data_IF_767945870500
#
_entry.id   IF_767945870500
#
_cell.length_a   1.000
_cell.length_b   1.000
_cell.length_c   1.000
_cell.angle_alpha   90.00
_cell.angle_beta   90.00
_cell.angle_gamma   90.00
#
_symmetry.space_group_name_H-M   'P 1'
#
loop_
_entity.id
_entity.type
_entity.pdbx_description
1 polymer ?
#
# COMPACT_ATOMS: atom_id res chain seq x y z
N UNK A 1 -1.68 -14.59 16.50
CA UNK A 1 -0.10 -14.43 16.31
C UNK A 1 0.03 -13.72 14.92
N UNK A 2 1.28 -13.24 14.95
CA UNK A 2 1.47 -11.82 14.15
C UNK A 2 2.41 -12.93 13.70
N UNK A 3 2.87 -12.68 11.94
CA UNK A 3 3.90 -13.06 11.16
C UNK A 3 4.04 -12.03 10.59
N UNK A 4 6.13 -11.98 9.97
CA UNK A 4 6.31 -11.04 9.06
C UNK A 4 7.17 -11.60 8.20
N UNK A 5 7.51 -11.11 7.49
CA UNK A 5 8.48 -11.21 6.37
C UNK A 5 9.21 -9.89 5.35
N UNK A 6 10.46 -9.98 5.19
CA UNK A 6 11.43 -9.17 4.98
C UNK A 6 12.14 -9.19 3.90
N UNK A 7 11.44 -9.06 2.27
CA UNK A 7 12.48 -9.22 1.36
C UNK A 7 12.56 -8.06 0.45
N UNK A 8 13.78 -7.87 -0.66
CA UNK A 8 14.40 -7.81 -1.48
C UNK A 8 12.96 -7.65 -2.82
N UNK A 9 12.90 -6.27 -3.96
CA UNK A 9 12.21 -5.90 -4.72
C UNK A 9 13.40 -5.27 -5.68
N UNK A 10 12.67 -4.80 -7.06
CA UNK A 10 13.49 -4.44 -7.77
C UNK A 10 13.44 -2.68 -8.06
N UNK A 11 12.40 -2.24 -6.61
CA UNK A 11 12.34 -0.54 -6.10
C UNK A 11 12.65 -0.68 -4.99
N UNK A 12 13.54 -2.03 -4.13
CA UNK A 12 13.34 -1.56 -2.76
C UNK A 12 13.54 -2.90 -2.06
N UNK A 13 13.64 -2.62 -0.40
CA UNK A 13 13.13 -3.87 0.25
C UNK A 13 11.46 -3.59 0.80
N UNK A 14 11.02 -5.01 0.28
CA UNK A 14 9.71 -5.15 1.04
C UNK A 14 9.28 -5.47 2.35
N UNK A 15 8.68 -5.31 3.21
CA UNK A 15 8.10 -5.32 4.38
C UNK A 15 6.66 -5.84 4.68
N UNK A 16 6.40 -6.96 4.86
CA UNK A 16 5.08 -7.21 5.34
C UNK A 16 4.60 -7.69 7.07
N UNK A 17 3.52 -7.45 7.25
CA UNK A 17 3.13 -7.98 8.55
C UNK A 17 1.73 -8.35 8.71
N UNK A 18 1.76 -9.37 8.83
CA UNK A 18 0.19 -10.28 8.58
C UNK A 18 -0.65 -11.00 10.24
N UNK A 19 -2.01 -10.56 10.10
CA UNK A 19 -2.46 -10.93 11.02
C UNK A 19 -2.99 -12.52 10.56
N UNK A 20 -3.98 -13.02 11.71
CA UNK A 20 -5.17 -14.21 11.15
C UNK A 20 -6.26 -13.55 10.42
N UNK A 21 -6.31 -12.35 10.09
CA UNK A 21 -6.96 -12.03 9.25
C UNK A 21 -6.51 -11.05 7.64
N UNK A 22 -5.38 -10.89 7.76
CA UNK A 22 -4.61 -10.62 6.58
C UNK A 22 -3.68 -9.72 6.89
N UNK A 23 -3.29 -8.86 5.60
CA UNK A 23 -1.98 -7.84 5.74
C UNK A 23 -2.64 -6.74 6.74
N UNK A 24 -1.80 -6.90 7.76
CA UNK A 24 -2.09 -5.62 8.51
C UNK A 24 -0.93 -4.26 7.85
N UNK A 25 0.02 -4.93 8.04
CA UNK A 25 0.89 -3.66 7.54
C UNK A 25 1.75 -4.04 5.80
N UNK A 26 1.78 -3.01 5.23
CA UNK A 26 3.34 -3.12 4.65
C UNK A 26 4.26 -2.15 4.65
N UNK A 27 5.35 -2.38 3.95
CA UNK A 27 6.04 -1.29 4.21
C UNK A 27 7.31 -1.47 2.57
N UNK A 28 7.69 -0.39 2.05
CA UNK A 28 8.73 -0.21 1.28
C UNK A 28 9.86 0.48 1.60
N UNK A 29 10.95 0.42 0.91
CA UNK A 29 12.13 1.01 1.62
C UNK A 29 13.69 1.11 1.15
N UNK A 30 14.45 1.59 1.28
CA UNK A 30 15.55 1.41 0.34
C UNK A 30 16.55 0.20 0.99
N UNK A 31 16.21 0.25 2.32
CA UNK A 31 17.20 -0.84 3.06
C UNK A 31 16.39 -2.54 3.73
N UNK A 32 16.80 -3.02 4.05
CA UNK A 32 15.55 -4.08 4.26
C UNK A 32 15.79 -3.33 6.12
N UNK A 33 16.61 -2.64 6.62
CA UNK A 33 16.33 -1.53 8.07
C UNK A 33 15.21 -0.79 7.91
N UNK A 34 15.29 -0.21 6.71
CA UNK A 34 13.97 0.77 6.78
C UNK A 34 12.61 0.21 6.24
N UNK A 35 12.75 -0.98 5.81
CA UNK A 35 11.61 -1.55 5.60
C UNK A 35 11.00 -2.12 6.68
N UNK A 36 11.96 -3.09 8.02
CA UNK A 36 11.34 -3.44 8.84
C UNK A 36 11.25 -2.40 10.08
N UNK A 37 11.80 -0.90 9.93
CA UNK A 37 11.61 -0.15 10.66
C UNK A 37 9.86 0.72 10.47
N UNK A 38 9.73 0.37 9.20
CA UNK A 38 8.19 0.95 8.43
C UNK A 38 7.03 0.12 8.43
N UNK A 39 7.57 -0.95 9.19
CA UNK A 39 6.19 -2.12 9.99
C UNK A 39 5.56 -1.29 10.87
N UNK A 40 6.88 -0.81 11.89
CA UNK A 40 6.87 -0.58 13.36
C UNK A 40 6.81 -1.34 14.30
N UNK A 41 6.27 -1.00 15.44
CA UNK A 41 6.91 -1.97 16.45
C UNK A 41 5.72 -3.06 16.84
N UNK A 42 5.02 -2.92 16.33
CA UNK A 42 4.01 -4.21 15.73
C UNK A 42 5.09 -5.68 15.54
N UNK A 43 6.21 -5.34 15.13
CA UNK A 43 6.53 -6.26 14.21
C UNK A 43 7.86 -7.10 15.54
N UNK A 44 7.92 -6.36 16.91
CA UNK A 44 8.43 -7.16 17.66
C UNK A 44 7.71 -8.31 18.27
N UNK A 45 6.90 -8.11 18.32
CA UNK A 45 5.41 -9.16 19.05
C UNK A 45 5.13 -10.33 17.61
N UNK A 46 5.99 -10.45 16.21
CA UNK A 46 5.66 -11.54 15.11
C UNK A 46 6.96 -11.97 14.86
N UNK A 47 6.84 -13.37 14.65
CA UNK A 47 7.42 -14.22 14.33
C UNK A 47 8.26 -14.45 12.75
N UNK A 48 9.66 -14.24 12.11
CA UNK A 48 9.22 -14.67 10.63
C UNK A 48 8.94 -15.58 10.21
N UNK A 49 8.20 -15.69 9.62
CA UNK A 49 7.48 -16.78 8.82
C UNK A 49 7.99 -17.24 7.12
N UNK A 50 8.08 -18.08 7.10
CA UNK A 50 8.21 -19.09 5.41
C UNK A 50 6.13 -20.05 5.24
N UNK A 51 5.72 -19.48 6.18
CA UNK A 51 4.73 -20.54 5.69
C UNK A 51 4.50 -20.53 4.16
N UNK A 52 3.45 -21.32 3.57
CA UNK A 52 3.04 -20.95 2.38
C UNK A 52 2.13 -19.55 1.90
N UNK A 53 1.30 -19.44 2.86
CA UNK A 53 0.72 -17.77 2.76
C UNK A 53 1.57 -17.04 2.86
N UNK A 54 2.84 -16.95 3.56
CA UNK A 54 3.62 -16.07 3.48
C UNK A 54 4.29 -15.66 1.92
N UNK A 55 4.90 -17.34 1.39
CA UNK A 55 5.73 -16.95 0.14
C UNK A 55 4.28 -16.66 -1.27
N UNK A 56 2.86 -17.26 -1.07
CA UNK A 56 2.23 -16.74 -1.68
C UNK A 56 2.28 -15.28 -2.49
N UNK A 57 1.98 -14.47 -1.02
CA UNK A 57 2.07 -13.05 -1.01
C UNK A 57 3.49 -12.46 -1.20
N UNK A 58 4.75 -13.36 -0.65
CA UNK A 58 6.06 -12.70 -1.36
C UNK A 58 5.47 -12.63 -2.96
N UNK A 59 5.32 -13.72 -3.83
CA UNK A 59 5.18 -14.08 -5.02
C UNK A 59 4.05 -12.88 -5.81
N UNK A 60 3.09 -12.92 -4.87
CA UNK A 60 2.48 -11.53 -5.56
C UNK A 60 3.45 -10.40 -5.40
N UNK A 61 3.90 -9.95 -4.81
CA UNK A 61 4.21 -8.52 -4.52
C UNK A 61 5.40 -8.69 -5.46
N UNK A 62 6.59 -9.67 -5.65
CA UNK A 62 7.40 -9.56 -6.46
C UNK A 62 6.68 -9.50 -8.24
N UNK A 63 6.15 -10.25 -8.26
CA UNK A 63 5.09 -9.82 -9.78
C UNK A 63 4.50 -8.50 -10.11
N UNK A 64 3.86 -8.00 -9.23
CA UNK A 64 3.78 -6.32 -8.95
C UNK A 64 5.09 -5.84 -9.54
N UNK A 65 6.02 -5.56 -8.86
CA UNK A 65 7.71 -5.08 -8.74
C UNK A 65 8.20 -5.67 -10.11
N UNK A 66 7.73 -6.34 -10.71
CA UNK A 66 8.59 -7.01 -12.25
C UNK A 66 7.53 -6.71 -13.10
N UNK A 67 6.21 -6.19 -13.38
CA UNK A 67 5.20 -6.29 -13.97
C UNK A 67 4.90 -7.16 -14.80
N UNK A 68 4.85 -8.41 -14.29
CA UNK A 68 4.56 -9.91 -14.77
C UNK A 68 3.14 -10.10 -14.16
N UNK A 69 2.51 -9.73 -12.64
CA UNK A 69 1.04 -9.75 -12.86
C UNK A 69 0.54 -8.29 -11.42
N UNK A 70 -0.61 -8.58 -11.55
CA UNK A 70 -1.22 -7.36 -10.72
C UNK A 70 -2.16 -7.66 -9.68
N UNK A 71 -2.08 -8.72 -8.86
CA UNK A 71 -2.80 -9.20 -7.70
C UNK A 71 -2.86 -8.47 -6.75
N UNK A 72 -2.10 -7.60 -6.27
CA UNK A 72 -2.74 -6.96 -4.86
C UNK A 72 -3.44 -6.89 -4.17
N UNK A 73 -4.57 -6.18 -5.21
CA UNK A 73 -6.41 -6.47 -4.40
C UNK A 73 -6.80 -7.25 -4.20
N UNK A 74 -5.90 -8.48 -4.63
CA UNK A 74 -7.02 -9.89 -4.22
C UNK A 74 -6.34 -10.32 -2.67
N UNK A 75 -5.30 -9.65 -2.22
CA UNK A 75 -4.32 -9.95 -0.74
C UNK A 75 -5.77 -9.50 0.38
N UNK A 76 -5.53 -10.27 1.35
CA UNK A 76 -6.78 -10.21 2.32
C UNK A 76 -5.97 -9.27 3.56
N UNK A 77 -6.58 -8.09 3.82
CA UNK A 77 -6.20 -6.97 4.88
C UNK A 77 -7.20 -7.16 5.93
N UNK A 78 -5.90 -6.79 7.11
CA UNK A 78 -6.28 -6.57 8.43
C UNK A 78 -6.63 -5.07 8.53
N UNK A 79 -7.41 -4.46 9.00
CA UNK A 79 -7.61 -3.33 8.79
C UNK A 79 -8.71 -2.71 10.47
N UNK A 80 -8.42 -4.06 11.34
CA UNK A 80 -8.98 -3.58 12.34
C UNK A 80 -8.15 -2.72 13.25
N UNK A 81 -9.24 -1.50 13.80
CA UNK A 81 -8.80 -0.51 14.64
C UNK A 81 -8.53 0.78 13.73
N UNK A 82 -9.22 0.96 12.93
CA UNK A 82 -9.50 1.49 11.43
C UNK A 82 -10.80 2.04 11.69
N UNK A 83 -11.09 4.16 12.05
CA UNK A 83 -12.64 4.13 11.57
C UNK A 83 -12.95 4.03 10.25
N UNK A 84 -14.74 3.30 10.40
CA UNK A 84 -15.13 3.63 9.25
C UNK A 84 -15.16 4.23 7.86
N UNK A 85 -14.67 5.24 8.52
CA UNK A 85 -14.97 6.29 6.86
C UNK A 85 -13.50 6.14 6.68
N UNK A 86 -12.43 5.45 7.60
CA UNK A 86 -10.81 5.56 6.88
C UNK A 86 -10.92 4.40 6.07
N UNK A 87 -11.29 3.00 6.58
CA UNK A 87 -11.32 1.79 6.18
C UNK A 87 -12.60 1.98 4.86
N UNK A 88 -13.50 2.67 4.73
CA UNK A 88 -14.19 2.74 3.33
C UNK A 88 -13.14 3.95 2.18
N UNK A 89 -12.61 4.83 2.83
CA UNK A 89 -11.71 5.48 2.13
C UNK A 89 -10.77 4.79 1.78
N UNK A 90 -9.80 3.87 2.37
CA UNK A 90 -9.04 3.04 1.71
C UNK A 90 -9.13 2.22 0.88
N UNK A 91 -10.52 1.24 1.09
CA UNK A 91 -10.86 0.15 -0.13
C UNK A 91 -11.36 1.10 -1.23
N UNK A 92 -11.73 2.27 -1.21
CA UNK A 92 -12.02 3.26 -2.27
C UNK A 92 -10.88 3.24 -3.50
N UNK A 93 -9.64 3.75 -2.18
CA UNK A 93 -8.21 3.80 -2.90
C UNK A 93 -8.00 2.43 -3.99
N UNK A 94 -8.10 1.26 -3.13
CA UNK A 94 -7.78 0.15 -3.28
C UNK A 94 -8.17 -0.07 -4.76
N UNK A 95 -9.73 -0.01 -4.64
CA UNK A 95 -10.01 0.00 -6.41
C UNK A 95 -9.52 1.02 -7.88
N UNK A 96 -8.90 1.73 -7.49
CA UNK A 96 -8.18 2.65 -8.19
C UNK A 96 -7.18 1.76 -9.09
N UNK A 97 -7.83 1.20 -11.07
CA UNK A 97 -6.74 0.45 -11.39
C UNK A 97 -5.37 0.22 -11.83
N UNK A 98 -4.11 -0.85 -11.86
CA UNK A 98 -3.10 -0.23 -12.38
C UNK A 98 -3.02 0.28 -13.48
N UNK A 99 -2.12 1.45 -13.25
CA UNK A 99 -1.71 2.65 -14.42
C UNK A 99 -2.68 3.26 -14.32
N UNK A 100 -3.48 3.97 -13.60
CA UNK A 100 -4.98 4.61 -13.68
C UNK A 100 -4.22 5.47 -11.90
N UNK A 101 -4.45 7.17 -12.49
CA UNK A 101 -4.72 7.42 -10.95
C UNK A 101 -5.76 8.79 -10.94
N UNK A 102 -6.30 9.04 -9.54
CA UNK A 102 -7.82 9.61 -9.06
C UNK A 102 -7.19 10.57 -8.29
N UNK A 103 -8.05 11.76 -7.57
CA UNK A 103 -7.88 12.83 -7.03
C UNK A 103 -7.85 12.36 -5.45
N UNK A 104 -7.98 13.45 -5.02
CA UNK A 104 -8.65 12.68 -3.22
C UNK A 104 -9.94 13.54 -3.03
N UNK A 105 -10.08 14.14 -4.38
CA UNK A 105 -11.98 14.51 -4.27
C UNK A 105 -12.44 13.56 -5.04
N UNK A 106 -11.94 12.66 -6.25
CA UNK A 106 -12.58 11.93 -6.62
C UNK A 106 -12.85 10.51 -5.34
N UNK A 107 -12.32 10.33 -4.67
CA UNK A 107 -12.48 9.12 -3.73
C UNK A 107 -13.33 9.90 -2.37
N UNK A 108 -13.23 11.28 -2.30
CA UNK A 108 -14.38 11.64 -1.48
C UNK A 108 -15.56 12.04 -1.69
N UNK A 109 -15.62 11.95 -3.57
CA UNK A 109 -16.86 12.08 -4.16
C UNK A 109 -17.67 10.39 -4.17
N UNK A 110 -16.82 9.54 -4.45
CA UNK A 110 -17.28 8.28 -4.73
C UNK A 110 -17.89 7.60 -2.85
N UNK A 111 -17.25 8.54 -2.13
CA UNK A 111 -18.11 8.04 -0.38
C UNK A 111 -19.04 8.46 -0.32
N UNK A 112 -19.75 9.58 -1.36
CA UNK A 112 -20.86 10.20 -1.32
C UNK A 112 -20.85 11.62 0.07
N UNK A 113 -19.54 12.00 -0.14
CA UNK A 113 -19.13 13.01 0.98
C UNK A 113 -17.55 14.29 0.50
N UNK A 114 -18.33 14.76 -0.82
CA UNK A 114 -17.84 15.47 -1.53
C UNK A 114 -16.87 16.73 -0.74
N UNK A 115 -17.11 16.94 0.08
CA UNK A 115 -16.14 18.05 1.13
C UNK A 115 -15.31 17.72 1.97
N UNK A 116 -14.98 15.85 1.77
CA UNK A 116 -14.17 15.48 2.74
C UNK A 116 -13.09 15.47 2.15
N UNK A 117 -12.33 15.83 1.12
CA UNK A 117 -11.19 15.65 0.39
C UNK A 117 -9.94 16.02 1.15
N UNK A 118 -10.07 16.70 1.96
CA UNK A 118 -8.61 16.87 3.29
C UNK A 118 -8.73 16.02 4.14
N UNK A 119 -9.65 15.52 4.42
CA UNK A 119 -10.16 14.50 5.53
C UNK A 119 -9.08 12.88 4.99
N UNK A 120 -9.64 13.13 3.41
CA UNK A 120 -8.83 11.52 2.72
C UNK A 120 -7.83 11.90 2.38
N UNK A 121 -7.19 13.04 2.26
CA UNK A 121 -5.67 12.84 1.91
C UNK A 121 -4.93 12.87 3.40
N UNK A 122 -5.20 13.29 4.39
CA UNK A 122 -5.14 12.75 6.00
C UNK A 122 -4.83 11.21 6.40
N UNK A 123 -6.23 10.94 5.74
CA UNK A 123 -6.18 9.37 5.81
C UNK A 123 -5.46 8.40 4.78
N UNK A 124 -5.02 9.05 3.47
CA UNK A 124 -3.91 8.42 2.50
C UNK A 124 -2.57 8.79 3.24
N UNK A 125 -2.06 9.94 3.98
CA UNK A 125 -0.69 10.14 4.79
C UNK A 125 -0.26 9.33 5.61
N UNK A 126 -1.70 8.73 6.21
CA UNK A 126 -1.33 7.82 7.58
C UNK A 126 -1.62 6.59 7.44
N UNK A 127 -1.67 6.19 5.68
CA UNK A 127 -1.78 4.53 5.35
C UNK A 127 -0.51 3.79 5.64
N UNK A 128 -1.04 2.83 6.73
CA UNK A 128 -0.07 1.72 6.76
C UNK A 128 -0.21 0.14 6.28
N UNK A 129 -0.38 0.37 5.17
CA UNK A 129 0.14 -0.35 3.64
C UNK A 129 -0.32 0.18 1.67
N UNK A 130 1.28 0.98 2.16
CA UNK A 130 1.70 1.47 0.40
C UNK A 130 1.93 0.68 0.07
N UNK A 131 1.86 0.71 -1.07
CA UNK A 131 1.71 -0.37 -2.42
C UNK A 131 0.63 -1.35 -2.67
N UNK A 132 0.69 -2.31 -1.34
CA UNK A 132 -0.72 -3.00 -1.03
C UNK A 132 -2.50 -2.32 -1.59
N UNK A 133 -2.52 -0.90 -0.83
CA UNK A 133 -3.39 0.35 -0.66
C UNK A 133 -2.59 1.35 -1.58
N UNK A 134 -2.86 0.94 -3.17
CA UNK A 134 -2.39 2.19 -3.66
C UNK A 134 -2.18 3.75 -3.62
N UNK A 135 -2.09 4.34 -2.96
CA UNK A 135 -2.25 5.37 -2.97
C UNK A 135 -0.80 6.76 -3.48
N UNK A 136 0.00 6.03 -4.09
CA UNK A 136 0.37 6.11 -5.04
C UNK A 136 -0.07 6.52 -6.07
N UNK A 137 -1.30 5.61 -6.42
CA UNK A 137 -2.13 6.20 -7.53
C UNK A 137 -3.20 7.89 -7.23
N UNK A 138 -2.88 8.36 -6.15
CA UNK A 138 -3.94 8.94 -6.01
C UNK A 138 -2.68 10.88 -5.63
N UNK A 139 -3.42 11.41 -6.74
CA UNK A 139 -3.03 12.46 -7.16
C UNK A 139 -3.91 13.73 -6.30
N UNK A 140 -3.24 15.25 -6.99
CA UNK A 140 -3.90 16.34 -6.68
C UNK A 140 -4.90 16.60 -7.82
N UNK A 141 -5.83 17.58 -7.54
CA UNK A 141 -6.92 17.37 -8.83
C UNK A 141 -6.28 18.37 -9.79
N UNK A 142 -5.08 18.84 -9.84
CA UNK A 142 -4.11 19.86 -10.69
C UNK A 142 -3.26 18.72 -11.51
N UNK A 143 -3.36 17.24 -11.54
CA UNK A 143 -2.34 16.46 -11.91
C UNK A 143 -0.96 16.52 -11.04
N UNK A 144 -1.05 17.11 -10.09
CA UNK A 144 0.17 17.47 -9.71
C UNK A 144 0.83 16.28 -8.38
N UNK A 145 2.21 15.30 -8.03
CA UNK A 145 2.35 14.88 -7.52
C UNK A 145 2.50 14.95 -6.55
N UNK A 146 1.70 15.00 -4.90
CA UNK A 146 1.90 15.56 -3.94
C UNK A 146 2.04 14.15 -2.44
N UNK A 147 2.75 14.71 -1.66
CA UNK A 147 2.68 13.70 -0.50
C UNK A 147 2.68 12.03 -0.38
N UNK A 148 4.08 11.47 -0.29
CA UNK A 148 3.74 10.25 -0.59
C UNK A 148 5.29 9.53 0.58
N UNK A 149 4.62 8.83 1.92
CA UNK A 149 5.23 8.51 2.95
C UNK A 149 6.69 7.90 2.23
N UNK A 150 7.14 7.43 0.81
CA UNK A 150 8.38 6.97 0.82
C UNK A 150 8.70 7.83 -0.23
N UNK A 151 8.34 9.57 -0.40
CA UNK A 151 9.04 10.28 -1.58
C UNK A 151 8.57 10.49 -2.31
N UNK A 152 8.58 11.28 -2.90
CA UNK A 152 8.17 11.23 -4.65
C UNK A 152 8.91 11.19 -5.48
N UNK A 153 9.92 11.24 -5.26
CA UNK A 153 10.74 9.92 -6.29
C UNK A 153 10.62 8.56 -6.49
N UNK A 154 9.58 8.00 -5.18
CA UNK A 154 9.16 6.50 -5.31
C UNK A 154 7.90 6.86 -5.78
N UNK A 155 6.79 7.68 -5.33
CA UNK A 155 5.92 7.90 -6.44
C UNK A 155 5.63 7.66 -7.66
N UNK A 156 6.88 8.20 -8.18
CA UNK A 156 6.79 8.66 -9.50
C UNK A 156 7.31 7.51 -10.10
N UNK A 157 8.38 6.77 -9.41
CA UNK A 157 9.02 4.81 -9.82
C UNK A 157 7.53 4.04 -9.95
N UNK A 158 6.99 3.89 -8.78
CA UNK A 158 5.49 3.14 -8.96
C UNK A 158 4.62 3.96 -9.95
N UNK A 159 4.44 4.93 -10.12
CA UNK A 159 3.49 5.31 -11.65
C UNK A 159 3.97 4.78 -12.67
N UNK A 160 5.60 4.57 -13.19
CA UNK A 160 6.38 4.48 -14.06
C UNK A 160 6.00 2.85 -13.96
N UNK A 161 6.21 2.27 -13.45
CA UNK A 161 6.32 0.80 -13.30
C UNK A 161 4.69 0.93 -14.12
N UNK A 162 3.84 1.09 -13.34
CA UNK A 162 2.39 0.73 -14.10
C UNK A 162 1.75 1.09 -15.10
N UNK A 163 2.89 2.09 -15.75
CA UNK A 163 2.29 2.53 -17.23
C UNK A 163 3.19 1.48 -18.27
N UNK A 164 4.21 1.15 -17.73
CA UNK A 164 5.01 0.58 -18.90
C UNK A 164 4.74 -0.95 -18.93
N UNK A 165 4.00 -1.57 -17.88
CA UNK A 165 3.11 -3.02 -18.21
C UNK A 165 1.81 -3.04 -18.80
N UNK A 166 1.35 -1.65 -19.56
CA UNK A 166 0.37 -1.73 -20.02
C UNK A 166 0.68 -1.93 -21.90
#
# INVERSE_FOLDING_TARGET
MLFYDVFSTPLGWFGILLSNHGVRRSSLGPTKGDAIQRIGTEIQNASQSNSKLVRTIREIVHAYFTGTGFALDQLPLDMQGMSPFARDCLMVCRSIPVGETRSYLWIATELKRPKAARAVGGIMARNRLPVVIPYHRVIANSGQLHGYSGGLTLKRKLLTLEQSSN
#
